data_IF_764787841523
#
_entry.id   IF_764787841523
#
_cell.length_a   1.000
_cell.length_b   1.000
_cell.length_c   1.000
_cell.angle_alpha   90.00
_cell.angle_beta   90.00
_cell.angle_gamma   90.00
#
_symmetry.space_group_name_H-M   'P 1'
#
loop_
_entity.id
_entity.type
_entity.pdbx_description
1 polymer ?
#
# COMPACT_ATOMS: atom_id res chain seq x y z
N UNK A 1 5.96 -2.19 19.85
CA UNK A 1 5.28 -1.19 19.64
C UNK A 1 5.72 -0.94 18.18
N UNK A 2 5.22 -0.56 17.45
CA UNK A 2 5.07 0.12 15.97
C UNK A 2 5.79 1.34 16.17
N UNK A 3 7.02 0.97 15.56
CA UNK A 3 8.01 2.48 15.47
C UNK A 3 7.89 3.27 14.31
N UNK A 4 8.33 4.18 13.48
CA UNK A 4 8.39 4.73 12.42
C UNK A 4 9.45 5.27 12.31
N UNK A 5 10.25 5.64 11.31
CA UNK A 5 11.45 6.06 11.22
C UNK A 5 11.04 7.28 11.90
N UNK A 6 12.71 7.88 12.66
CA UNK A 6 12.61 9.59 12.70
C UNK A 6 12.58 10.84 12.03
N UNK A 7 12.56 10.21 10.42
CA UNK A 7 12.60 11.31 9.79
C UNK A 7 11.25 11.09 8.42
N UNK A 8 10.57 9.85 8.88
CA UNK A 8 9.24 9.70 8.07
C UNK A 8 8.38 10.75 7.81
N UNK A 9 8.52 11.38 6.78
CA UNK A 9 6.73 12.10 6.04
C UNK A 9 5.22 11.59 6.34
N UNK A 10 4.69 12.26 7.12
CA UNK A 10 3.01 11.42 7.01
C UNK A 10 2.38 12.58 5.65
N UNK A 11 2.00 11.83 4.77
CA UNK A 11 1.28 12.98 3.57
C UNK A 11 0.01 12.34 4.29
N UNK A 12 -1.45 13.32 3.84
CA UNK A 12 -2.65 12.78 4.33
C UNK A 12 -3.12 12.20 2.49
N UNK A 13 -3.52 11.13 2.76
CA UNK A 13 -3.77 10.56 1.48
C UNK A 13 -5.62 10.35 1.28
N UNK A 14 -6.25 10.26 2.95
CA UNK A 14 -7.61 10.57 2.33
C UNK A 14 -8.02 10.95 4.02
N UNK A 15 -9.13 12.03 3.56
CA UNK A 15 -9.82 12.37 4.75
C UNK A 15 -11.77 12.75 4.88
N UNK A 16 -12.35 11.96 5.23
CA UNK A 16 -13.86 12.22 5.91
C UNK A 16 -14.27 12.83 7.02
N UNK A 17 -15.26 13.78 6.81
CA UNK A 17 -16.19 13.59 8.33
C UNK A 17 -17.13 12.70 8.10
N UNK A 18 -17.89 12.17 9.37
CA UNK A 18 -18.78 11.29 9.95
C UNK A 18 -19.84 11.76 10.76
N UNK A 19 -21.10 11.23 10.63
CA UNK A 19 -21.64 11.82 11.66
C UNK A 19 -21.60 10.26 12.87
N UNK A 20 -22.06 10.03 13.63
CA UNK A 20 -22.72 8.65 14.93
C UNK A 20 -23.21 7.78 13.98
N UNK A 21 -24.34 8.35 13.16
CA UNK A 21 -25.44 7.70 12.81
C UNK A 21 -24.97 7.23 11.18
N UNK A 22 -23.93 7.44 10.49
CA UNK A 22 -23.20 7.14 9.38
C UNK A 22 -22.54 5.95 10.04
N UNK A 23 -21.23 5.94 10.81
CA UNK A 23 -20.62 5.08 11.38
C UNK A 23 -21.15 4.03 12.04
N UNK A 24 -22.44 3.88 12.29
CA UNK A 24 -23.15 3.05 12.68
C UNK A 24 -23.66 1.97 11.83
N UNK A 25 -24.33 2.22 10.47
CA UNK A 25 -24.82 2.22 9.75
C UNK A 25 -23.68 1.40 9.01
N UNK A 26 -22.41 1.90 8.81
CA UNK A 26 -21.14 1.09 8.30
C UNK A 26 -21.04 -0.15 8.99
N UNK A 27 -21.21 0.20 10.57
CA UNK A 27 -20.50 -1.49 11.80
C UNK A 27 -21.23 -2.30 11.32
N UNK A 28 -22.69 -2.01 10.76
CA UNK A 28 -23.59 -2.91 10.43
C UNK A 28 -23.62 -3.40 9.29
N UNK A 29 -23.14 -2.57 8.39
CA UNK A 29 -22.98 -3.16 6.89
C UNK A 29 -21.50 -4.14 7.13
N UNK A 30 -20.58 -4.13 7.51
CA UNK A 30 -19.76 -4.90 8.10
C UNK A 30 -20.11 -6.34 8.41
N UNK A 31 -20.66 -5.97 9.83
CA UNK A 31 -21.28 -6.84 10.52
C UNK A 31 -22.12 -8.17 9.64
N UNK A 32 -22.70 -7.63 8.41
CA UNK A 32 -23.49 -8.45 7.33
C UNK A 32 -22.74 -9.40 6.38
N UNK A 33 -21.50 -8.34 5.95
CA UNK A 33 -20.25 -9.03 5.26
C UNK A 33 -19.84 -10.43 5.75
N UNK A 34 -19.26 -9.58 7.18
CA UNK A 34 -18.14 -10.31 7.74
C UNK A 34 -18.61 -11.49 8.77
N UNK A 35 -19.95 -11.14 9.49
CA UNK A 35 -20.87 -11.84 10.31
C UNK A 35 -20.51 -11.34 11.83
N UNK A 36 -19.13 -11.04 11.75
CA UNK A 36 -18.87 -10.26 13.39
C UNK A 36 -17.41 -9.20 13.17
N UNK A 37 -17.48 -8.05 13.00
CA UNK A 37 -16.71 -7.37 13.73
C UNK A 37 -15.91 -7.43 15.14
N UNK A 38 -14.61 -7.91 14.85
CA UNK A 38 -13.52 -8.51 15.79
C UNK A 38 -13.31 -7.50 16.73
N UNK A 39 -13.61 -6.00 16.67
CA UNK A 39 -13.09 -5.00 17.31
C UNK A 39 -14.68 -4.26 17.39
N UNK A 40 -15.78 -4.80 17.63
CA UNK A 40 -16.43 -3.55 18.02
C UNK A 40 -16.43 -2.45 18.96
N UNK A 41 -17.17 -1.85 17.93
CA UNK A 41 -16.89 -0.16 18.75
C UNK A 41 -18.26 0.41 19.90
N UNK A 42 -17.72 0.25 21.29
CA UNK A 42 -18.96 0.11 22.07
C UNK A 42 -19.95 1.18 22.15
N UNK A 43 -19.66 1.93 21.33
CA UNK A 43 -20.72 3.23 21.22
C UNK A 43 -20.15 4.43 20.51
N UNK A 44 -20.47 4.60 19.47
CA UNK A 44 -20.37 6.07 18.39
C UNK A 44 -21.74 7.30 19.34
N UNK A 45 -20.75 8.06 20.87
CA UNK A 45 -21.15 8.81 21.38
C UNK A 45 -20.94 10.52 21.27
N UNK A 46 -20.05 10.84 20.18
CA UNK A 46 -19.13 11.85 19.71
C UNK A 46 -20.45 12.58 18.91
N UNK A 47 -20.09 13.65 18.97
CA UNK A 47 -21.11 15.12 18.08
C UNK A 47 -20.48 14.62 16.59
N UNK A 48 -19.51 14.55 16.47
CA UNK A 48 -18.71 14.62 15.12
C UNK A 48 -17.41 13.69 15.14
N UNK A 49 -16.68 12.44 14.36
CA UNK A 49 -16.30 12.19 13.93
C UNK A 49 -15.22 12.24 12.61
N UNK A 50 -13.87 12.35 12.79
CA UNK A 50 -12.99 12.38 11.63
C UNK A 50 -12.25 11.77 11.26
N UNK A 51 -12.22 10.89 9.95
CA UNK A 51 -11.41 9.72 9.94
C UNK A 51 -10.54 10.19 8.89
N UNK A 52 -9.05 9.90 9.29
CA UNK A 52 -7.48 10.64 8.53
C UNK A 52 -6.93 9.35 8.18
N UNK A 53 -6.35 9.23 7.11
CA UNK A 53 -6.05 8.55 6.33
C UNK A 53 -4.08 8.97 5.57
N UNK A 54 -2.91 8.23 6.29
CA UNK A 54 -1.73 8.96 6.13
C UNK A 54 -1.04 7.62 5.43
N UNK A 55 -0.20 8.17 3.76
CA UNK A 55 0.58 7.70 3.86
C UNK A 55 2.14 8.02 4.33
N UNK A 56 3.09 7.38 4.03
CA UNK A 56 4.28 7.09 4.64
C UNK A 56 5.42 7.81 3.65
N UNK A 57 6.27 8.37 3.53
CA UNK A 57 7.43 8.55 2.66
C UNK A 57 8.73 8.19 3.62
N UNK A 58 9.09 7.17 2.94
CA UNK A 58 10.94 7.34 3.00
C UNK A 58 11.93 7.94 2.33
N UNK A 59 13.09 8.87 2.59
CA UNK A 59 13.70 9.07 1.98
C UNK A 59 13.14 10.41 0.37
N UNK A 60 11.92 10.76 0.76
CA UNK A 60 11.14 11.35 -0.21
C UNK A 60 10.18 10.48 -1.48
N UNK A 61 10.50 8.76 -1.15
CA UNK A 61 9.54 8.33 -1.76
C UNK A 61 8.85 7.68 -1.18
N UNK A 62 7.44 7.62 -1.38
CA UNK A 62 6.12 6.96 -0.85
C UNK A 62 6.69 5.62 -0.48
N UNK A 63 5.88 4.77 0.65
CA UNK A 63 5.88 3.44 0.62
C UNK A 63 4.34 2.94 0.04
N UNK A 64 4.60 1.50 -0.23
CA UNK A 64 2.90 1.40 -0.84
C UNK A 64 2.25 1.51 0.33
N UNK A 65 1.25 1.91 0.16
CA UNK A 65 0.18 2.66 0.90
C UNK A 65 -0.87 1.73 0.74
N UNK A 66 -2.18 2.64 1.11
CA UNK A 66 -3.69 1.76 1.07
C UNK A 66 -4.48 1.98 -0.01
N UNK A 67 -5.04 1.27 0.00
CA UNK A 67 -5.66 1.15 -1.29
C UNK A 67 -5.01 0.95 -2.76
N UNK A 68 -4.01 0.93 -2.68
CA UNK A 68 -3.07 0.95 -4.34
C UNK A 68 -4.00 -1.18 -4.44
N UNK A 69 -3.75 -1.27 -5.83
CA UNK A 69 -4.19 -2.59 -6.23
C UNK A 69 -3.00 -3.25 -6.14
N UNK A 70 -3.15 -4.97 -5.39
CA UNK A 70 -2.19 -5.83 -5.08
C UNK A 70 -1.44 -6.14 -6.72
N UNK A 71 -0.45 -6.35 -6.22
CA UNK A 71 0.41 -7.03 -7.54
C UNK A 71 -0.23 -8.14 -7.57
N UNK A 72 -0.65 -8.55 -9.02
CA UNK A 72 -0.78 -10.20 -9.44
C UNK A 72 0.03 -10.88 -9.24
N UNK A 73 0.12 -11.35 -7.80
CA UNK A 73 0.46 -12.32 -7.62
C UNK A 73 1.38 -13.63 -8.39
N UNK A 74 2.27 -13.96 -9.17
CA UNK A 74 2.21 -15.69 -9.79
C UNK A 74 2.87 -16.38 -8.53
N UNK A 75 2.57 -16.87 -7.31
CA UNK A 75 2.85 -17.67 -6.53
C UNK A 75 2.30 -17.93 -5.47
N UNK A 76 2.72 -18.63 -4.40
CA UNK A 76 2.16 -18.40 -2.79
C UNK A 76 2.76 -17.50 -1.69
N UNK A 77 3.21 -16.37 -2.68
CA UNK A 77 4.05 -15.35 -1.90
C UNK A 77 2.71 -14.63 -1.76
N UNK A 78 2.63 -13.54 -0.98
CA UNK A 78 1.75 -12.07 -0.19
C UNK A 78 2.81 -11.12 -0.03
N UNK A 79 3.39 -10.34 -0.54
CA UNK A 79 4.47 -9.40 -0.55
C UNK A 79 3.49 -7.70 -0.69
N UNK A 80 2.62 -7.74 -0.90
CA UNK A 80 1.61 -6.83 -0.81
C UNK A 80 1.20 -6.06 1.17
N UNK A 81 2.72 -5.78 1.84
CA UNK A 81 2.53 -5.22 3.09
C UNK A 81 2.04 -3.46 3.16
N UNK A 82 0.87 -3.19 2.66
CA UNK A 82 1.05 -1.70 2.85
C UNK A 82 1.11 -1.10 4.05
N UNK A 83 1.77 0.19 3.78
CA UNK A 83 2.10 0.60 5.42
C UNK A 83 1.43 2.40 5.43
N UNK A 84 0.81 2.44 6.30
CA UNK A 84 -0.34 3.60 6.46
C UNK A 84 -0.34 3.83 7.52
N UNK A 85 -0.68 4.82 7.92
CA UNK A 85 -1.45 5.18 9.70
C UNK A 85 -3.13 5.85 9.28
N UNK A 86 -4.10 5.10 10.01
CA UNK A 86 -5.38 5.25 10.88
C UNK A 86 -5.64 6.23 12.23
N UNK A 87 -5.78 7.46 11.60
CA UNK A 87 -6.45 8.09 12.48
C UNK A 87 -7.71 8.48 12.75
N UNK A 88 -8.85 8.09 13.81
CA UNK A 88 -10.20 8.46 14.68
C UNK A 88 -10.31 9.83 15.10
N UNK A 89 -10.75 10.91 14.87
CA UNK A 89 -11.18 12.13 15.93
C UNK A 89 -12.70 12.13 16.24
N UNK A 90 -12.43 12.27 17.38
CA UNK A 90 -14.23 12.33 18.18
C UNK A 90 -14.16 13.76 18.69
N UNK A 91 -14.97 14.48 18.26
CA UNK A 91 -14.92 15.86 18.56
C UNK A 91 -13.84 16.88 18.66
N UNK A 92 -12.71 16.53 18.06
CA UNK A 92 -11.34 17.11 17.88
C UNK A 92 -10.28 16.18 18.95
N UNK A 93 -10.50 15.22 19.52
CA UNK A 93 -9.40 14.41 20.22
C UNK A 93 -9.18 12.95 19.55
N UNK A 94 -8.74 12.39 19.65
CA UNK A 94 -8.02 11.39 19.06
C UNK A 94 -9.01 10.16 20.00
N UNK A 95 -9.81 9.77 18.91
CA UNK A 95 -10.37 8.22 19.67
C UNK A 95 -9.81 7.12 19.54
N UNK A 96 -9.06 6.50 17.99
CA UNK A 96 -8.91 5.67 17.64
C UNK A 96 -7.19 6.19 16.93
N UNK A 97 -6.05 5.17 16.85
CA UNK A 97 -5.17 4.94 16.15
C UNK A 97 -4.55 4.01 15.80
N UNK A 98 -4.06 3.94 14.60
CA UNK A 98 -3.46 2.71 14.17
C UNK A 98 -2.66 2.94 12.92
N UNK A 99 -1.64 2.12 13.28
CA UNK A 99 -0.73 1.96 12.33
C UNK A 99 -0.02 0.44 11.84
N UNK A 100 -0.70 0.37 10.46
CA UNK A 100 -0.34 -0.87 10.02
C UNK A 100 1.23 -1.14 9.27
N UNK A 101 1.60 -1.85 9.34
CA UNK A 101 3.13 -2.45 9.33
C UNK A 101 4.22 -1.41 9.62
N UNK A 102 4.64 -0.69 11.00
CA UNK A 102 5.40 -0.09 11.29
C UNK A 102 6.61 -0.80 10.96
N UNK A 103 7.62 0.15 10.72
CA UNK A 103 8.92 -0.30 11.07
C UNK A 103 10.25 0.55 11.68
N UNK A 104 11.14 -0.01 12.22
CA UNK A 104 12.46 0.52 12.37
C UNK A 104 13.73 0.16 11.22
N UNK A 105 14.58 1.46 11.01
CA UNK A 105 15.70 0.98 9.99
C UNK A 105 16.46 1.01 10.61
N UNK A 106 17.19 -0.19 10.19
CA UNK A 106 18.60 -1.40 10.71
C UNK A 106 19.51 -0.71 10.01
N UNK A 107 19.42 -1.16 8.80
CA UNK A 107 20.47 -0.71 7.89
C UNK A 107 20.02 -0.09 6.57
N UNK A 108 20.77 1.11 5.82
CA UNK A 108 20.58 1.75 4.77
C UNK A 108 21.73 1.56 3.54
N UNK A 109 21.36 0.70 2.50
CA UNK A 109 22.22 1.21 1.71
C UNK A 109 21.96 2.32 0.17
N UNK A 110 22.87 2.71 -0.31
CA UNK A 110 22.75 3.15 -1.18
C UNK A 110 22.68 2.22 -2.70
N UNK A 111 21.99 2.49 -3.60
CA UNK A 111 21.49 1.77 -4.93
C UNK A 111 21.08 2.55 -5.91
N UNK A 112 21.67 2.51 -7.25
CA UNK A 112 21.53 3.07 -8.41
C UNK A 112 20.10 2.54 -9.21
N UNK A 113 18.96 3.20 -9.30
CA UNK A 113 17.57 3.35 -9.46
C UNK A 113 17.76 3.29 -11.33
N UNK A 114 17.30 2.67 -11.44
CA UNK A 114 16.80 2.55 -13.01
C UNK A 114 15.95 3.43 -13.55
N UNK A 115 16.15 4.31 -14.90
CA UNK A 115 15.01 5.41 -15.16
C UNK A 115 13.38 4.67 -15.41
N UNK A 116 12.65 5.54 -14.90
CA UNK A 116 10.81 5.32 -15.56
C UNK A 116 10.68 4.51 -16.53
N UNK A 117 11.78 5.10 -18.02
CA UNK A 117 11.33 4.89 -19.15
C UNK A 117 12.04 3.39 -19.55
N UNK A 118 13.13 3.69 -18.46
CA UNK A 118 13.69 1.69 -18.69
C UNK A 118 13.11 0.82 -17.93
N UNK A 119 11.99 1.28 -17.14
CA UNK A 119 11.44 0.25 -16.10
C UNK A 119 10.10 0.15 -17.17
N UNK A 120 9.52 1.29 -18.01
CA UNK A 120 8.76 0.99 -18.92
C UNK A 120 8.50 0.14 -19.79
N UNK A 121 9.84 0.11 -20.06
CA UNK A 121 10.16 -0.76 -21.39
C UNK A 121 10.41 -2.24 -21.21
N UNK A 122 10.76 -2.45 -19.86
CA UNK A 122 10.68 -3.81 -19.17
C UNK A 122 9.10 -4.28 -19.38
N UNK A 123 8.75 -3.33 -19.02
CA UNK A 123 7.04 -4.01 -18.17
C UNK A 123 6.41 -3.93 -19.75
N UNK A 124 6.97 -3.14 -21.14
CA UNK A 124 6.25 -3.44 -22.26
C UNK A 124 6.76 -4.76 -22.48
N UNK A 125 7.91 -5.32 -22.35
CA UNK A 125 8.37 -6.52 -23.01
C UNK A 125 7.91 -7.62 -22.31
N UNK A 126 7.12 -7.55 -20.98
CA UNK A 126 6.25 -8.63 -20.31
C UNK A 126 5.15 -8.77 -21.08
N UNK A 127 4.70 -7.84 -22.10
CA UNK A 127 3.03 -8.18 -22.98
C UNK A 127 3.96 -8.10 -24.69
N UNK A 128 5.33 -8.78 -24.97
CA UNK A 128 5.51 -8.82 -25.86
C UNK A 128 5.29 -10.05 -27.28
N UNK A 129 4.92 -10.93 -25.85
CA UNK A 129 4.46 -12.46 -26.84
C UNK A 129 3.33 -12.66 -26.29
N UNK A 130 2.33 -11.86 -26.02
CA UNK A 130 1.12 -11.80 -25.56
C UNK A 130 -0.03 -11.46 -26.96
N UNK A 131 -0.14 -12.19 -27.80
CA UNK A 131 -1.43 -12.05 -28.56
C UNK A 131 -2.89 -11.51 -28.27
N UNK A 132 -3.70 -10.64 -28.19
CA UNK A 132 -4.75 -10.32 -27.71
C UNK A 132 -4.52 -8.55 -28.38
N UNK A 133 -5.76 -8.71 -28.54
CA UNK A 133 -6.84 -7.37 -28.93
C UNK A 133 -6.86 -6.33 -28.34
N UNK A 134 -6.54 -6.59 -26.94
CA UNK A 134 -6.89 -5.87 -25.38
C UNK A 134 -6.00 -4.35 -25.21
N UNK A 135 -6.75 -3.52 -25.38
CA UNK A 135 -6.06 -2.08 -25.19
C UNK A 135 -5.72 -1.88 -23.48
N UNK A 136 -4.00 -2.48 -22.89
CA UNK A 136 -4.16 -1.87 -21.83
C UNK A 136 -3.68 -0.13 -21.54
N UNK A 137 -4.38 0.44 -20.44
CA UNK A 137 -3.75 1.91 -20.40
C UNK A 137 -2.92 1.75 -19.08
N UNK A 138 -1.91 2.65 -19.59
CA UNK A 138 -1.13 3.22 -18.26
C UNK A 138 -1.86 4.30 -17.60
N UNK A 139 -2.24 4.54 -16.27
CA UNK A 139 -3.10 5.60 -15.98
C UNK A 139 -1.90 6.03 -15.10
N UNK A 140 -1.07 5.45 -14.56
CA UNK A 140 -0.40 5.69 -13.54
C UNK A 140 1.30 5.30 -13.51
N UNK A 141 2.60 6.75 -13.72
CA UNK A 141 3.61 5.49 -13.08
C UNK A 141 4.42 6.42 -11.73
N UNK A 142 4.84 5.59 -11.28
CA UNK A 142 5.34 6.46 -9.66
C UNK A 142 6.30 5.13 -8.91
N UNK A 143 7.68 6.07 -8.44
CA UNK A 143 8.45 5.25 -7.78
C UNK A 143 8.00 5.01 -6.48
N UNK A 144 8.04 3.94 -5.93
CA UNK A 144 7.41 3.17 -4.43
C UNK A 144 8.45 2.48 -3.84
N UNK A 145 8.08 2.83 -2.55
CA UNK A 145 9.53 1.34 -1.36
C UNK A 145 7.84 0.67 -1.25
N UNK A 146 8.49 -1.25 -1.07
CA UNK A 146 8.04 -2.12 -1.23
C UNK A 146 8.87 -3.30 -0.25
N UNK A 147 7.84 -3.43 0.98
CA UNK A 147 8.61 -4.26 2.00
C UNK A 147 8.71 -5.42 1.03
N UNK A 148 9.63 -6.00 0.99
CA UNK A 148 10.07 -7.88 0.89
C UNK A 148 9.91 -8.29 2.11
N UNK A 149 10.29 -9.96 2.22
CA UNK A 149 10.52 -10.67 3.08
C UNK A 149 12.12 -10.57 2.98
N UNK A 150 13.20 -10.21 3.71
CA UNK A 150 14.52 -11.09 4.21
C UNK A 150 14.43 -12.10 3.53
N UNK A 151 14.44 -13.06 2.85
CA UNK A 151 14.59 -14.67 2.41
C UNK A 151 15.99 -15.24 3.11
N UNK A 152 17.15 -14.21 3.03
CA UNK A 152 18.32 -14.27 3.16
C UNK A 152 18.72 -14.52 5.00
N UNK A 153 17.34 -13.61 5.47
CA UNK A 153 18.08 -13.71 7.42
C UNK A 153 17.67 -15.17 7.78
N UNK A 154 17.25 -15.71 7.52
CA UNK A 154 16.67 -16.54 8.31
C UNK A 154 15.63 -16.51 9.72
N UNK A 155 15.08 -15.47 9.44
CA UNK A 155 14.16 -14.63 10.33
C UNK A 155 12.97 -14.26 9.58
N UNK A 156 11.96 -14.84 9.93
CA UNK A 156 10.68 -14.80 9.36
C UNK A 156 10.04 -13.38 9.10
N UNK A 157 10.85 -12.47 9.85
CA UNK A 157 10.09 -11.10 10.60
C UNK A 157 10.78 -10.10 9.55
N UNK A 158 12.17 -10.33 8.94
CA UNK A 158 12.94 -9.42 8.74
C UNK A 158 12.45 -8.86 6.99
N UNK A 159 12.23 -7.69 7.14
CA UNK A 159 11.48 -7.31 5.60
C UNK A 159 13.15 -6.10 4.62
N UNK A 160 12.90 -5.84 3.63
CA UNK A 160 13.97 -5.37 3.20
C UNK A 160 12.96 -4.56 2.27
N UNK A 161 13.14 -3.27 2.93
CA UNK A 161 12.50 -1.99 1.67
C UNK A 161 13.06 -1.73 0.29
N UNK A 162 12.48 -2.30 -0.67
CA UNK A 162 13.37 -1.91 -1.89
C UNK A 162 12.51 -1.02 -2.85
N UNK A 163 13.04 -0.21 -3.38
CA UNK A 163 12.19 0.47 -4.61
C UNK A 163 12.17 -0.26 -5.52
N UNK A 164 10.23 0.18 -6.12
CA UNK A 164 10.25 -0.08 -7.65
C UNK A 164 9.20 0.62 -8.38
N UNK A 165 9.56 0.25 -9.85
CA UNK A 165 8.33 1.38 -10.55
C UNK A 165 7.25 0.84 -10.59
N UNK A 166 6.28 1.43 -9.81
CA UNK A 166 4.63 1.04 -10.26
C UNK A 166 4.41 1.46 -11.26
N UNK A 167 3.21 0.34 -11.75
CA UNK A 167 2.89 0.82 -12.92
C UNK A 167 1.21 0.30 -12.67
N UNK A 168 0.09 1.45 -12.73
CA UNK A 168 -1.20 1.53 -12.41
C UNK A 168 -1.88 1.52 -13.65
N UNK A 169 -2.27 0.24 -13.88
CA UNK A 169 -3.38 0.06 -15.40
C UNK A 169 -4.84 0.07 -15.04
N UNK A 170 -5.41 0.19 -15.95
CA UNK A 170 -7.23 -0.32 -16.02
C UNK A 170 -7.27 -1.18 -17.39
N UNK A 171 -8.34 -2.14 -16.75
CA UNK A 171 -8.53 -3.11 -17.89
C UNK A 171 -9.60 -2.47 -18.82
N UNK A 172 -10.63 -2.99 -19.69
CA UNK A 172 -11.26 -2.58 -20.34
C UNK A 172 -12.85 -2.44 -19.49
N UNK A 173 -12.98 -3.13 -18.78
CA UNK A 173 -14.03 -3.11 -17.19
C UNK A 173 -14.15 -1.84 -16.56
N UNK A 174 -12.66 -1.60 -16.35
CA UNK A 174 -12.05 0.24 -15.63
C UNK A 174 -11.77 -0.85 -14.04
N UNK A 175 -11.46 -1.99 -13.98
CA UNK A 175 -10.67 -2.91 -12.86
C UNK A 175 -9.28 -2.00 -12.95
N UNK A 176 -8.91 -1.77 -12.01
CA UNK A 176 -7.22 -1.57 -11.27
C UNK A 176 -6.40 -2.62 -11.24
N UNK A 177 -5.04 -2.96 -11.42
CA UNK A 177 -3.84 -3.49 -11.70
C UNK A 177 -2.62 -2.85 -11.79
N UNK A 178 -2.16 -3.14 -10.86
CA UNK A 178 -0.34 -2.63 -10.43
C UNK A 178 0.62 -3.44 -10.50
N UNK A 179 1.65 -3.40 -12.10
CA UNK A 179 2.69 -4.60 -12.22
C UNK A 179 3.94 -3.61 -11.76
N UNK A 180 5.04 -4.02 -10.70
CA UNK A 180 6.19 -3.76 -10.28
C UNK A 180 7.15 -3.91 -10.60
N UNK A 181 7.70 -2.95 -11.32
CA UNK A 181 8.94 -3.42 -11.58
C UNK A 181 10.56 -3.15 -10.46
N UNK A 182 11.49 -4.12 -9.79
CA UNK A 182 12.58 -4.16 -9.17
C UNK A 182 13.49 -2.44 -9.69
N UNK A 183 13.20 -1.52 -9.01
CA UNK A 183 13.70 -0.08 -8.99
C UNK A 183 15.49 -0.36 -9.46
N UNK A 184 16.28 -1.58 -8.81
CA UNK A 184 17.71 -1.58 -8.85
C UNK A 184 18.16 -2.50 -9.83
N UNK A 185 16.58 -3.80 -9.84
CA UNK A 185 17.42 -5.02 -10.83
C UNK A 185 16.87 -4.60 -12.28
N UNK A 186 15.34 -4.11 -12.38
CA UNK A 186 14.43 -3.85 -13.38
C UNK A 186 13.75 -5.66 -13.17
N UNK A 187 13.88 -6.78 -12.36
CA UNK A 187 13.23 -7.62 -11.69
C UNK A 187 11.89 -7.09 -11.95
N UNK A 188 10.66 -8.55 -12.03
CA UNK A 188 9.49 -8.51 -11.85
C UNK A 188 9.18 -9.19 -10.02
N UNK A 189 8.12 -7.93 -9.79
CA UNK A 189 7.74 -8.50 -8.38
C UNK A 189 6.27 -9.63 -8.16
N UNK A 190 5.90 -9.75 -9.67
CA UNK A 190 4.32 -10.96 -9.53
C UNK A 190 5.88 -12.12 -9.52
N UNK A 191 7.05 -11.95 -9.78
CA UNK A 191 7.83 -13.51 -9.61
C UNK A 191 8.70 -13.53 -8.50
N UNK A 192 8.85 -12.46 -7.51
CA UNK A 192 9.29 -12.41 -6.15
C UNK A 192 10.73 -11.61 -6.78
N UNK A 193 10.80 -10.57 -7.74
CA UNK A 193 12.02 -10.57 -7.99
C UNK A 193 12.19 -8.89 -7.79
#
# INVERSE_FOLDING_TARGET
LYQLGADEKFLLAKGGCYSPDALKDFEEEQKEIWGSAQDTVVSWKGMEYIGLEYEIEKNGIPVMGVGEPGADMKGEFNVDFPTYVRVLLQDGKINAFLINNGYETIEEKEADIISAEEALEIEIGNYSDIISDEVKTIQEIKLEYIAIPDWNSGSPSGKEWIPYWCFIRSDSEGDLYADRINGVTGGNLAYGE
#
